data_IF_093403186491
#
_entry.id   IF_093403186491
#
_cell.length_a   1.000
_cell.length_b   1.000
_cell.length_c   1.000
_cell.angle_alpha   90.00
_cell.angle_beta   90.00
_cell.angle_gamma   90.00
#
_symmetry.space_group_name_H-M   'P 1'
#
loop_
_entity.id
_entity.type
_entity.pdbx_description
1 polymer ?
#
# COMPACT_ATOMS: atom_id res chain seq x y z
N UNK A 1 -11.10 -17.45 -16.51
CA UNK A 1 -10.45 -17.24 -15.40
C UNK A 1 -9.64 -15.52 -16.05
N UNK A 2 -9.03 -15.65 -16.86
CA UNK A 2 -8.46 -14.54 -17.52
C UNK A 2 -9.70 -12.97 -17.42
N UNK A 3 -11.05 -13.84 -18.49
CA UNK A 3 -12.29 -12.72 -18.77
C UNK A 3 -12.99 -12.16 -17.43
N UNK A 4 -12.71 -13.02 -16.20
CA UNK A 4 -13.34 -12.63 -15.23
C UNK A 4 -12.62 -11.53 -14.38
N UNK A 5 -11.15 -11.59 -14.56
CA UNK A 5 -9.99 -10.93 -13.81
C UNK A 5 -9.83 -9.50 -14.94
N UNK A 6 -10.10 -9.50 -15.93
CA UNK A 6 -10.35 -8.28 -17.01
C UNK A 6 -11.19 -7.14 -16.58
N UNK A 7 -12.43 -8.13 -16.02
CA UNK A 7 -13.56 -7.48 -16.11
C UNK A 7 -13.60 -6.77 -14.44
N UNK A 8 -12.74 -6.77 -13.68
CA UNK A 8 -11.98 -6.03 -12.27
C UNK A 8 -11.86 -4.82 -12.21
N UNK A 9 -11.57 -4.91 -13.44
CA UNK A 9 -10.74 -2.82 -13.53
C UNK A 9 -11.38 -2.53 -15.18
N UNK A 10 -11.41 -1.31 -15.33
CA UNK A 10 -12.67 -0.46 -16.66
C UNK A 10 -11.15 -0.10 -17.35
N UNK A 11 -11.84 0.42 -18.55
CA UNK A 11 -10.70 0.65 -19.04
C UNK A 11 -10.09 1.92 -18.16
N UNK A 12 -9.83 2.97 -17.40
CA UNK A 12 -9.64 4.27 -16.59
C UNK A 12 -8.53 3.08 -15.40
N UNK A 13 -8.71 1.41 -15.40
CA UNK A 13 -8.10 0.99 -14.21
C UNK A 13 -8.95 1.39 -12.68
N UNK A 14 -10.08 2.08 -12.92
CA UNK A 14 -11.35 1.87 -12.13
C UNK A 14 -11.52 0.48 -11.26
N UNK A 15 -11.80 0.00 -10.18
CA UNK A 15 -11.87 -1.38 -9.74
C UNK A 15 -13.26 -1.31 -9.95
N UNK A 16 -13.85 -2.18 -10.61
CA UNK A 16 -15.23 -2.35 -11.13
C UNK A 16 -16.43 -3.25 -9.81
N UNK A 17 -15.95 -3.66 -8.35
CA UNK A 17 -16.28 -4.36 -8.06
C UNK A 17 -17.55 -2.89 -7.23
N UNK A 18 -18.94 -3.87 -7.27
CA UNK A 18 -20.00 -2.83 -6.69
C UNK A 18 -20.36 -2.36 -5.48
N UNK A 19 -19.56 -1.08 -4.43
CA UNK A 19 -19.45 -0.84 -3.30
C UNK A 19 -17.93 -0.76 -3.14
N UNK A 20 -17.01 -1.14 -3.79
CA UNK A 20 -15.74 -1.21 -3.81
C UNK A 20 -14.76 -0.03 -3.35
N UNK A 21 -15.48 1.54 -3.28
CA UNK A 21 -15.10 2.53 -3.00
C UNK A 21 -16.27 3.61 -2.33
N UNK A 22 -17.57 2.86 -1.77
CA UNK A 22 -18.11 3.23 -0.95
C UNK A 22 -17.61 4.37 0.44
N UNK A 23 -16.70 3.58 1.00
CA UNK A 23 -15.98 4.09 1.94
C UNK A 23 -15.04 4.71 2.12
N UNK A 24 -14.26 4.84 0.79
CA UNK A 24 -13.28 5.78 0.09
C UNK A 24 -13.61 7.32 0.38
N UNK A 25 -12.04 7.70 1.06
CA UNK A 25 -12.57 9.00 1.51
C UNK A 25 -11.95 9.57 0.09
N UNK A 26 -12.46 10.91 -0.70
CA UNK A 26 -12.19 11.56 -1.70
C UNK A 26 -11.11 12.86 -0.68
N UNK A 27 -9.67 12.87 -1.08
CA UNK A 27 -9.11 14.11 -0.53
C UNK A 27 -9.26 15.76 -1.23
N UNK A 28 -9.57 16.39 -0.14
CA UNK A 28 -9.68 18.01 -0.76
C UNK A 28 -8.49 18.18 -1.78
N UNK A 29 -8.68 19.15 -2.66
CA UNK A 29 -7.53 19.35 -3.46
C UNK A 29 -6.27 19.94 -2.66
N UNK A 30 -6.12 20.91 -1.49
CA UNK A 30 -5.27 21.27 -0.86
C UNK A 30 -4.63 19.80 0.22
N UNK A 31 -5.35 18.85 0.23
CA UNK A 31 -4.85 17.47 0.56
C UNK A 31 -3.80 16.70 -0.34
N UNK A 32 -4.38 17.20 -1.50
CA UNK A 32 -3.18 16.73 -2.62
C UNK A 32 -2.36 17.30 -3.12
N UNK A 33 -2.15 18.80 -2.87
CA UNK A 33 -1.11 19.58 -3.12
C UNK A 33 -0.13 19.15 -1.93
N UNK A 34 -1.02 18.38 -0.59
CA UNK A 34 0.00 18.21 0.31
C UNK A 34 0.92 17.20 0.05
N UNK A 35 0.43 16.11 -0.73
CA UNK A 35 1.16 15.12 -0.98
C UNK A 35 1.90 15.44 -2.19
N UNK A 36 1.80 16.06 -2.89
CA UNK A 36 2.54 16.54 -3.89
C UNK A 36 3.30 17.45 -3.54
N UNK A 37 3.61 17.87 -2.24
CA UNK A 37 4.81 18.42 -1.77
C UNK A 37 5.53 17.51 -1.41
N UNK A 38 5.56 16.28 -1.26
CA UNK A 38 7.01 14.99 -0.95
C UNK A 38 7.96 14.73 -2.39
N UNK A 39 8.98 15.32 -2.00
CA UNK A 39 10.01 14.83 -3.31
C UNK A 39 9.59 13.82 -4.07
N UNK A 40 9.34 13.42 -5.34
CA UNK A 40 9.13 13.09 -5.87
C UNK A 40 9.48 13.09 -7.80
N UNK A 41 10.22 12.26 -8.79
CA UNK A 41 10.30 13.07 -9.59
C UNK A 41 9.83 11.07 -10.36
N UNK A 42 8.88 11.80 -11.79
CA UNK A 42 8.11 10.81 -11.93
C UNK A 42 9.60 10.12 -12.93
N UNK A 43 10.29 11.13 -13.88
CA UNK A 43 11.24 10.49 -14.63
C UNK A 43 12.34 9.77 -13.80
N UNK A 44 12.72 10.20 -12.81
CA UNK A 44 13.76 9.20 -12.22
C UNK A 44 13.40 8.03 -11.71
N UNK A 45 11.90 8.04 -11.08
CA UNK A 45 11.06 6.22 -10.72
C UNK A 45 10.80 5.29 -11.94
N UNK A 46 10.53 6.36 -13.19
CA UNK A 46 10.25 5.39 -14.22
C UNK A 46 12.35 4.90 -14.97
N UNK A 47 12.97 6.06 -14.80
CA UNK A 47 14.57 5.16 -15.17
C UNK A 47 15.35 4.45 -13.81
N UNK A 48 15.10 4.19 -12.81
CA UNK A 48 14.92 3.14 -11.69
C UNK A 48 14.21 1.63 -11.84
N UNK A 49 13.40 2.07 -12.28
CA UNK A 49 12.73 0.58 -12.68
C UNK A 49 12.40 0.12 -14.45
N UNK A 50 13.49 0.98 -15.14
CA UNK A 50 13.30 0.72 -16.56
C UNK A 50 11.80 0.70 -17.09
N UNK A 51 11.27 1.51 -16.81
CA UNK A 51 10.10 1.70 -17.53
C UNK A 51 9.70 2.56 -18.30
N UNK A 52 9.15 2.60 -19.58
CA UNK A 52 8.46 3.52 -20.80
C UNK A 52 7.77 4.43 -19.94
N UNK A 53 6.74 3.97 -19.05
CA UNK A 53 5.62 4.56 -18.81
C UNK A 53 4.97 4.27 -17.80
N UNK A 54 4.18 4.90 -16.54
CA UNK A 54 3.64 4.02 -15.42
C UNK A 54 2.29 3.86 -15.96
N UNK A 55 1.67 2.98 -15.17
CA UNK A 55 0.33 2.54 -15.08
C UNK A 55 -0.70 2.55 -13.83
N UNK A 56 -1.94 3.11 -14.41
CA UNK A 56 -2.80 2.60 -12.85
C UNK A 56 -4.28 3.63 -12.91
N UNK A 57 -4.63 3.88 -11.74
CA UNK A 57 -6.20 4.42 -11.89
C UNK A 57 -6.10 5.96 -12.76
N UNK A 58 -7.05 6.29 -13.67
CA UNK A 58 -6.31 7.69 -14.27
C UNK A 58 -6.80 8.20 -13.09
N UNK A 59 -6.61 9.72 -13.39
CA UNK A 59 -7.00 10.59 -12.79
C UNK A 59 -6.19 11.41 -11.19
N UNK A 60 -5.38 10.32 -11.33
CA UNK A 60 -4.41 10.02 -9.86
C UNK A 60 -2.75 10.04 -10.48
N UNK A 61 -2.14 11.06 -9.56
CA UNK A 61 -0.38 10.82 -9.63
C UNK A 61 -0.28 9.37 -9.25
N UNK A 62 1.59 9.07 -10.02
CA UNK A 62 1.86 8.10 -8.75
C UNK A 62 1.57 8.36 -7.52
N UNK A 63 2.20 9.12 -6.58
CA UNK A 63 2.28 9.43 -5.41
C UNK A 63 0.34 9.11 -4.93
N UNK A 64 -0.49 9.60 -5.35
CA UNK A 64 -1.95 9.28 -4.51
C UNK A 64 -2.11 7.77 -5.23
N UNK A 65 -1.53 7.06 -5.96
CA UNK A 65 -2.16 5.45 -6.47
C UNK A 65 -1.58 4.70 -5.56
N UNK A 66 0.04 5.01 -5.40
CA UNK A 66 0.56 4.53 -3.51
C UNK A 66 -0.04 4.39 -2.97
N UNK A 67 -0.45 5.91 -2.33
CA UNK A 67 -0.67 6.44 -1.31
C UNK A 67 -1.86 6.40 -0.05
N UNK A 68 -3.01 6.40 -1.52
CA UNK A 68 -4.05 7.26 -1.05
C UNK A 68 -5.26 6.55 -1.46
N UNK A 69 -4.93 5.69 -2.57
CA UNK A 69 -5.70 5.04 -3.68
C UNK A 69 -5.70 3.22 -3.59
N UNK A 70 -6.88 2.82 -3.12
CA UNK A 70 -7.32 1.34 -3.37
C UNK A 70 -7.02 0.66 -3.76
N UNK A 71 -5.98 -0.57 -4.49
CA UNK A 71 -5.49 -1.47 -5.35
C UNK A 71 -6.14 -2.49 -5.18
N UNK A 72 -5.82 -3.06 -6.66
CA UNK A 72 -6.91 -4.48 -6.88
C UNK A 72 -5.51 -4.97 -7.67
N UNK A 73 -4.43 -5.78 -7.48
CA UNK A 73 -3.54 -6.64 -8.18
C UNK A 73 -3.70 -8.17 -8.20
N UNK A 74 -3.18 -8.60 -9.31
CA UNK A 74 -3.01 -10.07 -9.56
C UNK A 74 -1.51 -10.92 -9.46
N UNK A 75 -1.42 -11.31 -8.31
CA UNK A 75 -0.14 -11.75 -7.62
C UNK A 75 0.56 -12.93 -8.54
N UNK A 76 -0.07 -13.52 -8.71
CA UNK A 76 -0.38 -14.85 -9.42
C UNK A 76 -1.57 -15.56 -10.28
N UNK A 77 -1.12 -16.04 -10.99
CA UNK A 77 -2.04 -16.87 -12.22
C UNK A 77 -1.40 -17.85 -12.89
N UNK A 78 -2.31 -18.86 -13.00
CA UNK A 78 -1.58 -20.14 -13.16
C UNK A 78 -2.93 -21.09 -13.76
N UNK A 79 -2.55 -22.62 -14.73
CA UNK A 79 -3.44 -23.10 -15.06
C UNK A 79 -3.25 -23.49 -16.33
N UNK A 80 -3.54 -25.58 -16.62
CA UNK A 80 -3.36 -25.74 -18.04
C UNK A 80 -1.94 -26.34 -17.52
N UNK A 81 -1.23 -26.70 -18.75
CA UNK A 81 -0.01 -27.67 -19.09
C UNK A 81 1.55 -26.36 -19.25
N UNK A 82 1.91 -26.35 -18.02
CA UNK A 82 3.12 -25.47 -18.09
C UNK A 82 4.76 -26.25 -18.17
N UNK A 83 4.62 -27.57 -18.93
CA UNK A 83 6.06 -27.85 -19.36
C UNK A 83 6.16 -27.81 -20.96
N UNK A 84 7.68 -28.46 -20.80
CA UNK A 84 8.10 -28.11 -22.10
C UNK A 84 7.40 -28.96 -23.20
N UNK A 85 7.41 -28.01 -24.44
CA UNK A 85 6.61 -28.64 -25.70
C UNK A 85 4.97 -28.14 -25.57
N UNK A 86 4.51 -28.66 -26.60
CA UNK A 86 2.90 -28.92 -26.73
C UNK A 86 2.05 -29.72 -26.47
N UNK A 87 1.20 -29.21 -25.75
CA UNK A 87 0.04 -30.37 -25.39
C UNK A 87 -1.56 -29.61 -25.65
N UNK A 88 -1.90 -30.72 -26.66
CA UNK A 88 -3.21 -30.35 -26.92
C UNK A 88 -4.67 -30.46 -25.82
N UNK A 89 -4.16 -30.26 -24.21
CA UNK A 89 -5.67 -30.16 -23.66
C UNK A 89 -6.39 -29.07 -23.18
N UNK A 90 -7.30 -29.33 -22.78
CA UNK A 90 -8.51 -27.98 -22.10
C UNK A 90 -8.38 -28.35 -20.76
N UNK A 91 -7.28 -27.39 -20.05
CA UNK A 91 -7.47 -27.46 -18.64
C UNK A 91 -8.68 -27.84 -17.69
N UNK A 92 -8.70 -28.75 -16.85
CA UNK A 92 -10.11 -28.81 -16.13
C UNK A 92 -10.10 -27.57 -14.90
N UNK A 93 -8.84 -27.19 -14.63
CA UNK A 93 -8.78 -26.09 -13.67
C UNK A 93 -7.47 -24.57 -13.62
N UNK A 94 -8.17 -23.45 -13.09
CA UNK A 94 -7.61 -22.57 -13.69
C UNK A 94 -7.79 -21.60 -11.90
N UNK A 95 -6.26 -20.90 -11.76
CA UNK A 95 -5.97 -20.25 -10.10
C UNK A 95 -5.28 -18.70 -10.30
N UNK A 96 -5.95 -17.75 -9.56
CA UNK A 96 -5.37 -16.83 -9.61
C UNK A 96 -4.93 -16.15 -8.01
N UNK A 97 -4.37 -15.81 -7.62
CA UNK A 97 -3.89 -14.62 -6.49
C UNK A 97 -4.21 -13.37 -6.45
N UNK A 98 -4.72 -13.02 -5.88
CA UNK A 98 -4.98 -12.09 -5.66
C UNK A 98 -5.22 -11.35 -4.68
N UNK A 99 -4.78 -9.42 -4.66
CA UNK A 99 -4.57 -8.67 -3.69
C UNK A 99 -4.74 -7.40 -3.26
N UNK A 100 -5.51 -6.98 -2.49
CA UNK A 100 -6.20 -5.23 -2.47
C UNK A 100 -5.68 -5.03 -1.52
N UNK A 101 -5.03 -3.71 -1.80
CA UNK A 101 -4.59 -2.21 -1.00
C UNK A 101 -5.81 -1.68 -0.25
N UNK A 102 -6.25 -1.64 0.91
CA UNK A 102 -7.32 -0.62 1.36
C UNK A 102 -6.69 0.24 2.09
N UNK A 103 -7.40 1.34 2.08
CA UNK A 103 -7.59 3.10 2.73
C UNK A 103 -8.59 3.35 3.67
N UNK A 104 -8.24 4.05 4.53
CA UNK A 104 -8.98 4.52 5.55
C UNK A 104 -10.14 4.54 4.77
N UNK A 105 -10.78 4.09 6.20
CA UNK A 105 -12.59 3.24 6.17
C UNK A 105 -12.98 2.19 5.62
N UNK A 106 -11.98 1.64 4.80
CA UNK A 106 -12.61 0.27 4.04
C UNK A 106 -12.28 -0.75 5.35
N UNK A 107 -13.20 -1.99 4.91
CA UNK A 107 -12.74 -3.04 5.81
C UNK A 107 -12.09 -3.83 5.36
N UNK A 108 -11.35 -5.10 5.69
CA UNK A 108 -10.70 -6.12 4.77
C UNK A 108 -11.92 -7.30 5.00
N UNK A 109 -12.76 -7.64 5.57
CA UNK A 109 -14.03 -8.10 5.83
C UNK A 109 -15.04 -8.05 5.23
N UNK A 110 -15.42 -6.42 4.65
CA UNK A 110 -16.59 -5.91 3.91
C UNK A 110 -15.77 -6.17 2.21
N UNK A 111 -14.63 -5.75 1.92
CA UNK A 111 -14.20 -5.70 0.97
C UNK A 111 -13.80 -7.69 0.38
N UNK A 112 -14.04 -8.15 0.89
CA UNK A 112 -13.50 -9.56 1.00
C UNK A 112 -14.83 -10.32 0.57
N UNK A 113 -16.07 -9.73 1.25
CA UNK A 113 -17.25 -10.08 0.71
C UNK A 113 -17.71 -9.47 -0.42
N UNK A 114 -17.28 -8.84 -0.39
CA UNK A 114 -17.70 -7.46 -2.38
C UNK A 114 -17.21 -8.36 -3.25
N UNK A 115 -15.48 -8.39 -3.03
CA UNK A 115 -14.87 -9.12 -4.10
C UNK A 115 -15.65 -10.63 -4.69
N UNK A 116 -15.91 -11.38 -3.43
CA UNK A 116 -16.61 -12.79 -3.24
C UNK A 116 -17.67 -12.99 -4.24
N UNK A 117 -18.59 -12.05 -3.97
CA UNK A 117 -19.66 -12.40 -4.25
C UNK A 117 -20.02 -11.57 -5.93
N UNK A 118 -18.66 -10.73 -5.90
CA UNK A 118 -18.56 -9.84 -7.10
C UNK A 118 -18.02 -11.15 -8.34
N UNK A 119 -16.92 -11.00 -8.23
CA UNK A 119 -16.20 -12.61 -8.60
C UNK A 119 -16.99 -13.96 -8.96
N UNK A 120 -17.68 -13.79 -8.04
CA UNK A 120 -18.55 -15.44 -8.36
C UNK A 120 -19.76 -15.54 -9.59
N UNK A 121 -20.57 -14.15 -9.60
CA UNK A 121 -21.57 -13.71 -9.90
C UNK A 121 -21.01 -13.05 -11.35
N UNK A 122 -20.04 -13.01 -11.78
CA UNK A 122 -19.59 -12.54 -13.53
C UNK A 122 -18.96 -14.27 -13.89
N UNK A 123 -18.94 -15.20 -13.09
CA UNK A 123 -18.18 -16.53 -13.66
C UNK A 123 -19.12 -16.57 -14.89
N UNK A 124 -19.12 -17.72 -15.61
CA UNK A 124 -19.77 -18.77 -16.49
C UNK A 124 -20.43 -19.31 -16.08
N UNK A 125 -22.41 -19.99 -16.35
CA UNK A 125 -22.55 -21.15 -16.15
C UNK A 125 -21.60 -22.28 -15.85
N UNK A 126 -20.79 -22.31 -16.62
CA UNK A 126 -19.91 -23.31 -17.69
C UNK A 126 -19.29 -24.09 -16.35
N UNK A 127 -18.65 -23.04 -15.73
CA UNK A 127 -17.68 -23.06 -14.53
C UNK A 127 -17.70 -22.49 -12.78
N UNK A 128 -17.27 -23.80 -12.09
CA UNK A 128 -17.20 -23.87 -10.68
C UNK A 128 -16.42 -22.45 -10.01
N UNK A 129 -16.54 -21.33 -9.42
CA UNK A 129 -15.92 -20.71 -8.60
C UNK A 129 -15.70 -20.92 -7.54
N UNK A 130 -14.63 -21.08 -6.68
CA UNK A 130 -14.13 -21.13 -5.48
C UNK A 130 -13.22 -20.18 -4.86
N UNK A 131 -13.56 -19.05 -4.01
CA UNK A 131 -12.88 -18.04 -3.18
C UNK A 131 -12.47 -18.71 -2.02
N UNK A 132 -10.88 -18.22 -1.38
CA UNK A 132 -10.77 -18.70 -0.35
C UNK A 132 -9.74 -17.58 0.06
N UNK A 133 -10.92 -16.66 0.81
CA UNK A 133 -10.07 -15.51 1.61
C UNK A 133 -8.79 -16.28 2.40
N UNK A 134 -7.76 -15.20 2.68
CA UNK A 134 -6.48 -15.52 3.20
C UNK A 134 -6.99 -14.14 4.80
N UNK A 135 -6.03 -14.29 5.14
CA UNK A 135 -6.12 -13.17 6.29
C UNK A 135 -6.05 -11.50 5.57
N UNK A 136 -6.49 -10.84 6.25
CA UNK A 136 -6.59 -9.20 5.90
C UNK A 136 -6.62 -8.31 7.27
N UNK A 137 -6.28 -7.51 6.96
CA UNK A 137 -5.90 -6.14 7.84
C UNK A 137 -6.66 -4.73 7.75
N UNK A 138 -6.99 -3.83 8.61
CA UNK A 138 -7.36 -2.72 8.73
C UNK A 138 -6.22 -1.82 8.25
N UNK A 139 -6.58 -0.71 7.35
CA UNK A 139 -5.67 0.32 7.46
C UNK A 139 -5.30 1.37 7.89
N UNK A 140 -4.33 1.93 7.98
CA UNK A 140 -4.03 2.87 8.90
C UNK A 140 -2.87 4.20 8.48
N UNK A 141 -3.52 4.94 9.20
CA UNK A 141 -2.63 6.80 8.92
C UNK A 141 -2.42 7.33 10.09
N UNK A 142 -1.06 7.26 10.54
CA UNK A 142 -0.75 7.96 11.36
C UNK A 142 -0.88 9.19 11.87
N UNK A 143 -1.33 9.80 13.04
CA UNK A 143 -2.14 11.19 13.05
C UNK A 143 -0.45 11.82 13.01
N UNK A 144 -0.65 13.31 12.46
CA UNK A 144 0.50 14.40 12.41
C UNK A 144 0.00 15.34 13.55
N UNK A 145 -1.15 14.95 14.16
CA UNK A 145 -1.30 16.61 15.37
C UNK A 145 -0.84 15.75 16.80
N UNK A 146 -0.40 14.41 16.99
CA UNK A 146 -0.03 14.10 18.31
C UNK A 146 1.51 14.62 18.68
N UNK A 147 1.74 14.59 19.96
CA UNK A 147 3.24 15.16 20.50
C UNK A 147 4.10 13.85 19.82
N UNK A 148 3.59 12.70 19.62
CA UNK A 148 5.01 11.63 19.02
C UNK A 148 5.07 11.87 17.50
N UNK A 149 4.48 12.48 16.83
CA UNK A 149 4.54 13.02 15.71
C UNK A 149 5.41 13.98 16.00
N UNK A 150 5.40 15.07 16.52
CA UNK A 150 5.79 16.34 16.63
C UNK A 150 7.58 15.89 17.44
N UNK A 151 7.36 15.05 18.18
CA UNK A 151 8.94 14.32 18.90
C UNK A 151 9.90 13.61 17.31
N UNK A 152 8.78 13.12 17.25
CA UNK A 152 9.58 12.34 15.62
C UNK A 152 9.86 13.66 14.62
N UNK A 153 9.17 14.31 14.04
CA UNK A 153 9.54 15.28 12.98
C UNK A 153 10.78 15.94 13.75
N UNK A 154 10.66 16.63 14.93
CA UNK A 154 11.76 17.54 15.26
C UNK A 154 13.10 16.36 15.59
N UNK A 155 13.59 15.18 15.75
CA UNK A 155 14.24 14.22 15.59
C UNK A 155 14.65 14.16 14.17
N UNK A 156 13.72 13.75 13.79
CA UNK A 156 14.62 13.93 12.15
C UNK A 156 14.74 14.64 11.71
N UNK A 157 14.78 15.81 11.87
CA UNK A 157 15.21 17.25 11.54
C UNK A 157 16.53 17.44 11.92
N UNK A 158 16.69 17.77 13.66
CA UNK A 158 18.27 17.36 14.22
C UNK A 158 19.10 16.25 13.68
N UNK A 159 18.46 15.19 13.15
CA UNK A 159 19.91 14.22 12.63
C UNK A 159 19.40 14.58 11.11
N UNK A 160 18.92 14.86 10.85
CA UNK A 160 19.34 14.88 9.37
C UNK A 160 19.55 16.42 8.56
N UNK A 161 18.94 17.53 9.17
CA UNK A 161 19.56 18.88 8.95
C UNK A 161 18.04 19.05 7.68
N UNK A 162 16.80 18.48 7.67
CA UNK A 162 15.54 18.75 7.21
C UNK A 162 14.22 17.96 7.54
N UNK A 163 13.52 19.15 7.54
CA UNK A 163 12.11 18.59 8.55
C UNK A 163 11.71 17.78 7.85
N UNK A 164 11.17 16.52 7.85
CA UNK A 164 10.33 15.62 7.55
C UNK A 164 9.11 15.69 6.57
N UNK A 165 8.81 15.33 5.06
CA UNK A 165 7.20 15.67 4.78
C UNK A 165 6.82 14.16 5.60
N UNK A 166 5.59 14.12 5.80
CA UNK A 166 4.65 13.27 5.98
C UNK A 166 4.52 12.42 4.51
N UNK A 167 4.30 10.79 4.46
CA UNK A 167 4.30 10.90 3.10
C UNK A 167 3.21 9.60 3.63
N UNK A 168 2.01 9.17 2.83
CA UNK A 168 1.15 7.62 2.90
C UNK A 168 2.15 6.61 1.49
N UNK A 169 1.66 5.15 2.39
CA UNK A 169 2.18 4.35 1.87
C UNK A 169 1.20 3.55 1.28
N UNK A 170 1.44 2.54 0.68
CA UNK A 170 0.29 1.48 0.39
C UNK A 170 1.34 0.32 1.09
N UNK A 171 1.87 0.02 2.08
CA UNK A 171 3.11 -0.47 2.80
C UNK A 171 2.01 -1.56 3.71
N UNK A 172 1.81 -3.26 3.77
CA UNK A 172 1.01 -3.28 4.50
C UNK A 172 1.90 -4.08 6.39
N UNK A 173 1.70 -2.80 6.76
CA UNK A 173 1.60 -3.41 8.72
C UNK A 173 0.16 -3.56 9.40
N UNK A 174 -0.03 -4.92 9.28
CA UNK A 174 -1.31 -4.94 9.92
C UNK A 174 -1.47 -4.96 11.39
N UNK A 175 -0.55 -4.96 12.12
CA UNK A 175 -0.20 -5.23 13.65
C UNK A 175 -0.38 -3.65 14.02
N UNK A 176 0.08 -2.75 13.11
CA UNK A 176 -0.17 -1.01 13.62
C UNK A 176 -2.08 -0.78 13.98
N UNK A 177 -2.62 -1.32 12.86
CA UNK A 177 -4.12 -0.89 12.83
C UNK A 177 -4.73 -1.81 14.72
N UNK A 178 -3.96 -2.97 14.73
CA UNK A 178 -4.36 -3.82 15.93
C UNK A 178 -4.00 -2.74 17.08
N UNK A 179 -2.49 -2.15 17.27
CA UNK A 179 -2.55 -1.88 17.95
C UNK A 179 -3.26 -0.68 18.56
N UNK A 180 -3.50 0.21 17.88
CA UNK A 180 -4.77 1.23 18.07
C UNK A 180 -5.50 0.45 18.73
N UNK A 181 -6.55 -0.75 17.78
CA UNK A 181 -7.74 -0.95 18.30
C UNK A 181 -7.49 -1.82 19.94
N UNK A 182 -6.70 -2.54 20.09
CA UNK A 182 -6.36 -3.51 21.29
C UNK A 182 -5.84 -2.61 22.71
N UNK A 183 -4.90 -1.80 22.18
CA UNK A 183 -3.76 -1.21 23.22
C UNK A 183 -4.47 0.66 23.25
N UNK A 184 -5.20 0.96 22.61
CA UNK A 184 -5.90 2.41 22.71
C UNK A 184 -4.40 3.26 22.03
N UNK A 185 -3.90 2.90 21.65
CA UNK A 185 -2.17 3.67 21.16
C UNK A 185 -2.02 3.92 20.17
N UNK A 186 -1.78 5.44 19.55
CA UNK A 186 -1.38 5.85 18.36
C UNK A 186 0.04 5.48 18.07
N UNK A 187 0.13 4.81 16.68
CA UNK A 187 1.27 4.47 16.43
C UNK A 187 2.13 5.66 15.47
N UNK A 188 3.38 5.76 15.65
CA UNK A 188 4.29 6.69 14.50
C UNK A 188 4.63 5.68 13.82
N UNK A 189 4.54 5.53 12.37
CA UNK A 189 5.70 5.10 11.58
C UNK A 189 7.19 5.61 10.69
N UNK A 190 8.26 5.22 11.13
CA UNK A 190 9.35 5.91 11.01
C UNK A 190 10.06 5.18 10.42
N UNK A 191 10.40 5.18 9.20
CA UNK A 191 11.53 4.30 8.33
C UNK A 191 12.73 5.77 8.21
N UNK A 192 14.12 4.73 7.91
CA UNK A 192 15.22 5.21 7.43
C UNK A 192 15.76 4.67 6.26
N UNK A 193 14.74 3.41 5.58
CA UNK A 193 15.16 2.61 4.15
C UNK A 193 15.04 4.01 2.66
N UNK A 194 15.48 3.43 1.77
CA UNK A 194 15.35 4.51 0.99
C UNK A 194 15.16 3.59 -0.42
N UNK A 195 14.18 4.14 -1.37
CA UNK A 195 13.64 3.22 -2.55
C UNK A 195 15.21 2.85 -3.31
N UNK A 196 16.37 3.35 -3.12
CA UNK A 196 17.44 2.61 -3.54
C UNK A 196 17.98 1.25 -2.67
N UNK A 197 17.33 1.06 -1.63
CA UNK A 197 17.78 -0.12 -0.53
C UNK A 197 17.24 -1.05 -1.17
N UNK A 198 16.00 -1.10 -2.55
CA UNK A 198 15.94 -2.73 -3.62
C UNK A 198 15.13 -3.37 -2.36
N UNK A 199 13.95 -2.68 -1.54
CA UNK A 199 13.28 -3.84 -0.83
C UNK A 199 12.37 -4.36 -1.19
N UNK A 200 12.75 -5.78 -0.76
CA UNK A 200 11.64 -7.12 -1.14
C UNK A 200 12.62 -7.44 -3.04
N UNK A 201 13.39 -6.81 -3.21
CA UNK A 201 14.21 -7.78 -4.65
C UNK A 201 15.50 -7.97 -4.48
N UNK A 202 16.25 -8.32 -5.30
CA UNK A 202 17.23 -9.10 -5.48
C UNK A 202 18.46 -8.10 -4.74
N UNK A 203 19.09 -8.65 -4.40
CA UNK A 203 20.39 -7.31 -4.04
C UNK A 203 19.84 -6.09 -3.21
N UNK A 204 18.60 -6.47 -2.47
CA UNK A 204 18.30 -5.73 -0.95
C UNK A 204 19.31 -5.43 -0.07
N UNK A 205 19.73 -4.10 -0.05
CA UNK A 205 20.36 -3.65 1.27
C UNK A 205 20.11 -2.62 1.99
N UNK A 206 20.97 -2.30 2.83
CA UNK A 206 20.65 -1.33 4.04
C UNK A 206 21.83 -0.28 4.46
N UNK A 207 21.81 0.85 3.99
CA UNK A 207 22.78 2.29 4.01
C UNK A 207 23.22 1.87 5.41
N UNK A 208 24.66 1.75 5.52
CA UNK A 208 25.60 2.34 6.94
C UNK A 208 24.78 3.24 7.37
N UNK A 209 25.09 4.58 7.04
CA UNK A 209 24.90 6.02 6.87
C UNK A 209 23.59 6.13 7.91
N UNK A 210 22.22 5.27 7.11
CA UNK A 210 21.29 5.39 7.34
C UNK A 210 21.05 4.64 8.46
N UNK A 211 21.59 3.60 8.84
CA UNK A 211 21.58 2.84 10.13
C UNK A 211 22.08 3.79 11.35
N UNK A 212 23.09 4.37 11.31
CA UNK A 212 23.88 4.89 12.54
C UNK A 212 22.91 6.45 12.87
N UNK A 213 22.16 6.78 11.36
CA UNK A 213 21.76 8.09 11.24
C UNK A 213 19.80 7.97 12.50
N UNK A 214 19.36 6.39 12.01
CA UNK A 214 18.59 5.47 12.87
C UNK A 214 18.34 5.44 14.10
N UNK A 215 19.64 5.07 14.13
CA UNK A 215 19.98 5.25 16.08
C UNK A 215 20.10 6.55 16.84
N UNK A 216 20.90 7.46 15.93
CA UNK A 216 20.96 8.94 16.58
C UNK A 216 18.96 9.33 16.50
N UNK A 217 18.58 9.16 15.56
CA UNK A 217 17.26 9.97 15.83
C UNK A 217 16.05 9.19 16.37
N UNK A 218 16.37 7.93 17.22
CA UNK A 218 15.89 7.58 17.91
C UNK A 218 15.88 7.94 19.44
N UNK A 219 16.69 8.45 19.48
CA UNK A 219 17.45 9.30 20.62
C UNK A 219 17.18 10.50 21.10
N UNK A 220 16.90 11.33 20.09
CA UNK A 220 16.20 13.05 20.21
C UNK A 220 15.12 12.38 19.96
N UNK A 221 13.88 11.49 19.86
CA UNK A 221 12.64 11.18 19.34
C UNK A 221 12.58 11.23 21.02
N UNK A 222 13.21 9.48 21.93
CA UNK A 222 12.42 9.61 23.20
C UNK A 222 12.71 10.53 24.21
N UNK A 223 14.01 11.98 23.96
CA UNK A 223 14.40 12.95 24.57
C UNK A 223 13.22 14.04 24.40
N UNK A 224 12.77 14.31 23.20
CA UNK A 224 11.85 15.89 22.24
C UNK A 224 10.56 14.70 23.00
N UNK A 225 10.16 13.41 23.15
CA UNK A 225 8.79 12.60 23.26
C UNK A 225 8.53 13.37 24.90
N UNK A 226 9.70 12.89 25.47
CA UNK A 226 9.62 12.76 27.11
C UNK A 226 9.48 14.43 27.61
N UNK A 227 9.67 15.01 27.10
CA UNK A 227 9.92 16.58 27.35
C UNK A 227 8.72 17.39 26.84
N UNK A 228 7.72 16.54 26.04
CA UNK A 228 6.34 17.37 25.49
C UNK A 228 5.35 16.67 26.32
N UNK A 229 5.74 15.03 27.19
CA UNK A 229 4.97 14.77 28.04
C UNK A 229 4.78 15.29 29.45
N UNK A 230 6.04 16.14 29.80
CA UNK A 230 6.12 16.73 30.94
C UNK A 230 5.80 18.38 31.01
N UNK A 231 5.46 18.45 29.89
CA UNK A 231 4.59 20.44 29.71
C UNK A 231 3.79 19.86 29.56
N UNK A 232 2.69 19.36 29.81
CA UNK A 232 1.63 18.94 30.25
C UNK A 232 0.70 18.67 31.12
#
# INVERSE_FOLDING_TARGET
LCEMIAKMKDRNNHITIPGFYDDVIELSNEERDDIARAPFSLDEYKKALDLSDVHGEEGYTTMERTGIRPTLDVNGIWGGYIGEGAKTVIPSKAYAKISMRLVPNQSDKEITKLFTNYFTSIAPKSVKVKVSPHHGGEPYVSPTDTPAYTAASHAMETTYGKKPVPVRSGGSIPIVALFEKELGVKSILLGFGLDSDAIHSPNEHYGIFNYFKGIETIVYFFKKYSDLLKAK
#
